data_IF_685151867796
#
_entry.id   IF_685151867796
#
_cell.length_a   1.000
_cell.length_b   1.000
_cell.length_c   1.000
_cell.angle_alpha   90.00
_cell.angle_beta   90.00
_cell.angle_gamma   90.00
#
_symmetry.space_group_name_H-M   'P 1'
#
loop_
_entity.id
_entity.type
_entity.pdbx_description
1 polymer ?
#
# COMPACT_ATOMS: atom_id res chain seq x y z
N UNK A 1 -2.33 38.02 -23.32
CA UNK A 1 -2.15 37.79 -21.82
C UNK A 1 -1.28 36.63 -21.42
N UNK A 2 -0.52 36.64 -20.64
CA UNK A 2 0.42 35.55 -21.16
C UNK A 2 -0.01 34.16 -20.48
N UNK A 3 0.78 33.27 -21.04
CA UNK A 3 0.81 31.60 -20.62
C UNK A 3 1.71 31.43 -19.85
N UNK A 4 1.52 31.38 -17.86
CA UNK A 4 2.51 31.08 -17.25
C UNK A 4 2.15 29.85 -16.79
N UNK A 5 3.39 28.84 -18.04
CA UNK A 5 3.23 27.69 -17.23
C UNK A 5 4.38 27.61 -16.26
N UNK A 6 4.00 27.48 -14.66
CA UNK A 6 5.25 27.67 -13.81
C UNK A 6 5.93 26.19 -13.75
N UNK A 7 6.79 26.18 -14.59
CA UNK A 7 8.02 25.33 -14.46
C UNK A 7 8.82 24.55 -13.23
N UNK A 8 8.20 24.73 -12.23
CA UNK A 8 8.94 24.56 -10.58
C UNK A 8 9.50 23.66 -11.09
N UNK A 9 11.29 24.27 -11.12
CA UNK A 9 12.88 23.87 -11.42
C UNK A 9 13.21 23.50 -9.99
N UNK A 10 13.03 22.39 -9.29
CA UNK A 10 13.46 21.77 -8.07
C UNK A 10 14.47 21.84 -8.30
N UNK A 11 15.84 21.91 -7.61
CA UNK A 11 16.89 21.73 -7.86
C UNK A 11 17.41 20.43 -8.11
N UNK A 12 18.32 19.75 -9.17
CA UNK A 12 18.03 18.53 -9.08
C UNK A 12 18.75 17.40 -8.23
N UNK A 13 19.53 17.69 -6.99
CA UNK A 13 20.39 17.14 -5.72
C UNK A 13 19.83 16.40 -4.34
N UNK A 14 18.67 16.96 -3.87
CA UNK A 14 18.49 17.05 -2.88
C UNK A 14 16.89 16.99 -2.45
N UNK A 15 16.15 17.29 -3.11
CA UNK A 15 14.56 17.47 -4.36
C UNK A 15 13.92 15.56 -4.60
N UNK A 16 15.22 15.14 -5.38
CA UNK A 16 14.81 13.86 -5.94
C UNK A 16 14.88 12.95 -4.94
N UNK A 17 15.86 12.94 -4.52
CA UNK A 17 15.98 12.28 -3.02
C UNK A 17 14.72 11.99 -1.90
N UNK A 18 14.45 12.65 -1.49
CA UNK A 18 13.37 13.00 -0.99
C UNK A 18 11.87 12.63 -1.57
N UNK A 19 12.12 13.02 -3.06
CA UNK A 19 11.01 12.35 -3.46
C UNK A 19 10.81 10.64 -3.36
N UNK A 20 11.92 10.31 -3.72
CA UNK A 20 11.87 8.85 -4.23
C UNK A 20 11.98 8.18 -2.97
N UNK A 21 12.45 8.64 -1.57
CA UNK A 21 12.26 8.18 -0.16
C UNK A 21 10.74 7.75 0.34
N UNK A 22 10.27 9.37 -0.42
CA UNK A 22 8.58 9.78 -0.06
C UNK A 22 7.85 8.29 -0.64
N UNK A 23 8.25 7.53 -1.99
CA UNK A 23 7.88 6.96 -2.68
C UNK A 23 7.81 5.98 -2.42
N UNK A 24 9.42 5.60 -2.15
CA UNK A 24 9.81 4.09 -0.87
C UNK A 24 8.24 4.05 0.27
N UNK A 25 8.78 4.82 1.26
CA UNK A 25 7.80 4.86 2.33
C UNK A 25 6.47 4.32 2.25
N UNK A 26 5.72 4.90 0.87
CA UNK A 26 4.53 4.88 0.80
C UNK A 26 4.25 3.61 0.05
N UNK A 27 5.08 2.71 -0.75
CA UNK A 27 4.84 1.56 -1.07
C UNK A 27 5.30 0.04 0.01
N UNK A 28 6.28 0.82 1.10
CA UNK A 28 6.62 -0.27 2.05
C UNK A 28 5.53 -0.19 3.16
N UNK A 29 4.96 1.36 3.21
CA UNK A 29 3.59 0.81 4.49
C UNK A 29 2.84 0.08 3.37
N UNK A 30 1.86 0.34 2.35
CA UNK A 30 1.20 -1.08 1.78
C UNK A 30 1.91 -2.06 1.71
N UNK A 31 2.69 -2.63 1.80
CA UNK A 31 3.32 -3.63 1.84
C UNK A 31 3.38 -4.30 3.25
N UNK A 32 3.34 -3.29 4.19
CA UNK A 32 3.24 -4.04 5.55
C UNK A 32 1.97 -4.41 5.77
N UNK A 33 1.03 -3.43 5.39
CA UNK A 33 -0.83 -4.15 5.58
C UNK A 33 -1.12 -5.03 5.34
N UNK A 34 -0.29 -5.57 4.03
CA UNK A 34 -0.75 -6.67 3.26
C UNK A 34 0.40 -8.00 3.76
N UNK A 35 1.47 -7.74 4.21
CA UNK A 35 1.73 -8.81 5.11
C UNK A 35 0.92 -9.09 6.41
N UNK A 36 0.79 -8.16 7.54
CA UNK A 36 0.49 -8.28 8.64
C UNK A 36 -1.05 -8.96 8.14
N UNK A 37 -2.23 -7.96 7.45
CA UNK A 37 -3.40 -8.70 7.26
C UNK A 37 -3.11 -9.93 6.95
N UNK A 38 -2.05 -10.61 5.96
CA UNK A 38 -2.63 -12.20 5.50
C UNK A 38 -1.49 -12.71 6.96
N UNK A 39 -0.89 -12.34 7.62
CA UNK A 39 -0.32 -13.20 8.85
C UNK A 39 -1.97 -13.47 10.04
N UNK A 40 -2.21 -12.48 10.24
CA UNK A 40 -3.48 -12.23 10.93
C UNK A 40 -4.53 -13.19 10.56
N UNK A 41 -5.22 -12.98 8.99
CA UNK A 41 -5.84 -13.89 8.63
C UNK A 41 -5.30 -15.35 8.51
N UNK A 42 -3.82 -15.72 8.52
CA UNK A 42 -4.00 -17.13 8.21
C UNK A 42 -3.40 -17.84 9.86
N UNK A 43 -3.07 -16.80 10.64
CA UNK A 43 -3.53 -17.27 12.09
C UNK A 43 -4.66 -17.79 12.61
N UNK A 44 -5.79 -17.27 11.93
CA UNK A 44 -7.50 -17.68 12.53
C UNK A 44 -7.50 -18.98 11.83
N UNK A 45 -8.45 -19.45 12.68
CA UNK A 45 -8.77 -20.76 12.24
C UNK A 45 -9.99 -21.04 10.99
N UNK A 46 -10.13 -22.31 10.45
CA UNK A 46 -11.21 -22.24 9.48
C UNK A 46 -12.50 -21.92 10.09
N UNK A 47 -12.90 -22.01 10.83
CA UNK A 47 -13.93 -21.80 11.69
C UNK A 47 -14.22 -19.96 11.52
N UNK A 48 -12.66 -19.84 12.27
CA UNK A 48 -12.97 -18.22 12.84
C UNK A 48 -13.28 -17.35 11.19
N UNK A 49 -12.45 -17.84 10.25
CA UNK A 49 -12.75 -17.38 8.84
C UNK A 49 -14.00 -17.65 8.17
N UNK A 50 -14.86 -19.03 8.52
CA UNK A 50 -16.11 -18.75 8.22
C UNK A 50 -17.00 -18.34 8.75
N UNK A 51 -16.49 -17.74 10.30
CA UNK A 51 -17.73 -17.05 10.34
C UNK A 51 -17.50 -15.68 10.31
N UNK A 52 -16.55 -15.04 9.77
CA UNK A 52 -16.16 -14.29 8.79
C UNK A 52 -16.59 -14.31 7.67
N UNK A 53 -17.33 -15.46 6.74
CA UNK A 53 -18.06 -15.77 5.72
C UNK A 53 -16.56 -15.58 4.58
N UNK A 54 -15.18 -15.98 5.26
CA UNK A 54 -13.86 -15.49 4.23
C UNK A 54 -13.40 -17.23 4.20
N UNK A 55 -12.93 -17.72 2.87
CA UNK A 55 -12.41 -18.95 2.80
C UNK A 55 -10.92 -18.83 2.87
N UNK A 56 -9.94 -19.70 2.49
CA UNK A 56 -8.56 -19.84 2.77
C UNK A 56 -7.66 -18.83 1.84
N UNK A 57 -8.47 -19.18 0.33
CA UNK A 57 -8.23 -18.86 -1.11
C UNK A 57 -8.37 -17.41 -1.36
N UNK A 58 -9.21 -16.98 -0.21
CA UNK A 58 -9.78 -15.51 -0.78
C UNK A 58 -8.83 -14.57 0.43
N UNK A 59 -8.27 -15.26 1.23
CA UNK A 59 -7.05 -14.19 2.17
C UNK A 59 -6.42 -13.41 1.29
N UNK A 60 -5.96 -13.95 0.32
CA UNK A 60 -4.76 -13.33 -0.80
C UNK A 60 -5.39 -11.77 -1.14
N UNK A 61 -6.70 -12.30 -1.86
CA UNK A 61 -7.60 -11.21 -1.86
C UNK A 61 -7.54 -10.31 -1.08
N UNK A 62 -8.40 -10.13 0.12
CA UNK A 62 -8.84 -9.96 0.71
C UNK A 62 -7.25 -8.68 1.46
N UNK A 63 -6.36 -9.62 1.64
CA UNK A 63 -5.02 -8.82 2.28
C UNK A 63 -4.83 -7.61 1.02
N UNK A 64 -4.97 -8.31 -0.67
CA UNK A 64 -4.43 -7.00 -1.19
C UNK A 64 -4.97 -6.36 -1.20
N UNK A 65 -6.63 -6.18 -1.04
CA UNK A 65 -7.17 -4.84 -1.17
C UNK A 65 -7.05 -4.26 -0.07
N UNK A 66 -6.97 -4.64 0.96
CA UNK A 66 -6.95 -3.84 1.97
C UNK A 66 -5.22 -2.93 2.28
N UNK A 67 -4.30 -3.53 1.36
CA UNK A 67 -2.77 -2.86 1.18
C UNK A 67 -3.14 -1.83 0.00
N UNK A 68 -4.20 -2.17 -1.27
CA UNK A 68 -4.34 -1.25 -2.36
C UNK A 68 -5.54 -1.41 -2.91
N UNK A 69 -6.61 -1.33 -2.33
CA UNK A 69 -7.90 -0.80 -2.43
C UNK A 69 -8.26 0.48 -2.57
N UNK A 70 -7.13 1.57 -2.43
CA UNK A 70 -7.66 2.95 -2.47
C UNK A 70 -7.13 3.81 -3.56
#
# INVERSE_FOLDING_TARGET
MAYVNNVRTAAPGFAGITSFFAGLSERYARYNVYRETMNELNELSDRDLADLGLARSTIKSVAFEAAYGN
#
